data_IF_264662775027
#
_entry.id   IF_264662775027
#
_cell.length_a   1.000
_cell.length_b   1.000
_cell.length_c   1.000
_cell.angle_alpha   90.00
_cell.angle_beta   90.00
_cell.angle_gamma   90.00
#
_symmetry.space_group_name_H-M   'P 1'
#
loop_
_entity.id
_entity.type
_entity.pdbx_description
1 polymer ?
#
# COMPACT_ATOMS: atom_id res chain seq x y z
N UNK A 1 -3.01 -20.86 5.12
CA UNK A 1 -2.45 -19.87 4.19
C UNK A 1 -3.36 -19.43 3.21
N UNK A 2 -3.87 -19.01 2.44
CA UNK A 2 -3.99 -19.16 1.27
C UNK A 2 -3.18 -18.60 0.05
N UNK A 3 -2.75 -18.74 -0.48
CA UNK A 3 -1.72 -18.73 -1.61
C UNK A 3 -2.10 -18.16 -2.82
N UNK A 4 -2.10 -16.72 -2.58
CA UNK A 4 -2.29 -15.73 -3.11
C UNK A 4 -1.62 -15.39 -4.22
N UNK A 5 -1.73 -16.23 -5.22
CA UNK A 5 -1.15 -15.79 -6.75
C UNK A 5 -1.64 -14.37 -7.22
N UNK A 6 -0.69 -13.88 -7.74
CA UNK A 6 -0.95 -12.69 -8.67
C UNK A 6 -1.24 -13.11 -10.51
N UNK A 7 -2.12 -12.46 -10.87
CA UNK A 7 -2.39 -12.72 -12.44
C UNK A 7 -1.91 -11.64 -13.28
N UNK A 8 -1.42 -10.53 -12.70
CA UNK A 8 -0.99 -9.67 -13.06
C UNK A 8 -0.21 -8.65 -12.02
N UNK A 9 0.79 -7.84 -12.27
CA UNK A 9 1.43 -6.64 -11.92
C UNK A 9 0.81 -5.41 -12.59
N UNK A 10 0.93 -4.48 -12.34
CA UNK A 10 0.77 -2.89 -12.94
C UNK A 10 1.37 -1.99 -12.53
N UNK A 11 2.08 -0.72 -12.85
CA UNK A 11 2.92 0.18 -11.67
C UNK A 11 1.89 0.78 -11.78
N UNK A 12 2.23 1.43 -10.38
CA UNK A 12 1.22 2.44 -9.12
C UNK A 12 1.63 3.62 -9.34
N UNK A 13 2.02 4.17 -10.62
CA UNK A 13 2.83 5.85 -10.67
C UNK A 13 1.81 6.60 -9.81
N UNK A 14 2.08 7.74 -8.86
CA UNK A 14 1.64 8.56 -8.40
C UNK A 14 -0.03 7.73 -7.38
N UNK A 15 0.41 6.50 -7.13
CA UNK A 15 -0.37 6.10 -6.21
C UNK A 15 -0.05 5.34 -4.66
N UNK A 16 -0.76 5.99 -3.42
CA UNK A 16 -0.54 5.90 -1.84
C UNK A 16 -1.84 5.27 -1.58
N UNK A 17 -1.14 4.65 -0.31
CA UNK A 17 -2.27 4.03 0.46
C UNK A 17 -2.07 5.17 1.97
N UNK A 18 -3.16 5.26 2.24
CA UNK A 18 -2.87 6.28 3.83
C UNK A 18 -4.39 6.40 4.27
N UNK A 19 -3.65 6.02 5.76
CA UNK A 19 -4.71 5.44 6.76
C UNK A 19 -4.66 6.85 8.09
N UNK A 20 -5.30 6.93 8.84
CA UNK A 20 -5.88 7.49 9.64
C UNK A 20 -4.48 7.15 10.81
N UNK A 21 -3.71 8.35 11.45
CA UNK A 21 -2.96 7.62 12.39
C UNK A 21 -3.68 7.60 14.09
N UNK A 22 -3.94 6.31 15.08
CA UNK A 22 -4.17 6.61 16.29
C UNK A 22 -4.08 7.89 16.82
N UNK A 23 -5.01 8.36 17.73
CA UNK A 23 -4.33 9.43 18.70
C UNK A 23 -3.58 9.19 19.52
N UNK A 24 -2.38 10.29 19.64
CA UNK A 24 -1.30 10.63 20.93
C UNK A 24 0.36 9.96 19.62
N UNK A 25 0.41 9.80 17.81
CA UNK A 25 1.02 9.61 17.06
C UNK A 25 1.48 10.99 16.91
N UNK A 26 2.49 11.23 16.50
CA UNK A 26 3.13 12.35 15.55
C UNK A 26 2.63 11.97 13.98
N UNK A 27 1.85 13.43 13.65
CA UNK A 27 1.00 13.03 12.66
C UNK A 27 -0.27 12.66 11.94
N UNK A 28 -1.38 13.36 11.85
CA UNK A 28 -2.79 13.21 11.22
C UNK A 28 -2.81 11.71 10.16
N UNK A 29 -2.05 11.31 10.08
CA UNK A 29 -1.94 10.25 8.59
C UNK A 29 -0.30 9.61 8.64
N UNK A 30 -0.43 8.41 7.87
CA UNK A 30 0.63 7.79 7.77
C UNK A 30 0.32 7.64 6.01
N UNK A 31 1.28 7.57 4.78
CA UNK A 31 1.53 7.52 3.55
C UNK A 31 2.14 6.52 3.60
N UNK A 32 2.04 5.62 2.57
CA UNK A 32 2.74 4.37 1.87
C UNK A 32 2.87 5.03 0.39
N UNK A 33 3.57 5.06 -0.22
CA UNK A 33 3.86 4.91 -2.08
C UNK A 33 3.61 3.50 -2.38
N UNK A 34 2.55 3.38 -3.31
CA UNK A 34 2.52 2.05 -3.73
C UNK A 34 3.49 2.05 -5.34
N UNK A 35 4.36 0.60 -5.02
CA UNK A 35 4.85 -0.07 -6.08
C UNK A 35 4.00 -0.49 -7.25
N UNK A 36 3.51 -0.76 -7.12
CA UNK A 36 2.49 -1.34 -7.68
C UNK A 36 1.15 -2.05 -7.53
N UNK A 37 0.01 -2.10 -8.93
CA UNK A 37 -1.21 -2.55 -8.27
C UNK A 37 -0.91 -3.76 -8.82
N UNK A 38 -1.63 -5.35 -8.21
CA UNK A 38 -1.57 -6.73 -8.18
C UNK A 38 -2.98 -6.70 -8.31
N UNK A 39 -3.52 -7.45 -9.48
CA UNK A 39 -4.45 -7.86 -9.86
C UNK A 39 -4.58 -9.58 -9.35
N UNK A 40 -5.38 -10.27 -8.28
CA UNK A 40 -5.18 -11.13 -8.20
C UNK A 40 -6.18 -12.99 -8.64
N UNK A 41 -5.80 -13.56 -8.63
CA UNK A 41 -6.45 -14.60 -9.53
C UNK A 41 -7.98 -14.71 -9.00
N UNK A 42 -8.65 -13.86 -7.93
CA UNK A 42 -10.01 -14.54 -7.26
C UNK A 42 -10.77 -12.76 -7.80
N UNK A 43 -9.77 -12.12 -8.76
CA UNK A 43 -10.36 -11.08 -9.57
C UNK A 43 -10.57 -9.65 -8.67
N UNK A 44 -9.94 -9.77 -7.43
CA UNK A 44 -9.66 -8.15 -6.46
C UNK A 44 -8.24 -8.13 -6.92
N UNK A 45 -8.12 -6.41 -6.52
CA UNK A 45 -7.20 -5.67 -7.09
C UNK A 45 -6.84 -4.92 -5.84
N UNK A 46 -5.19 -4.39 -5.51
CA UNK A 46 -4.41 -4.50 -4.32
C UNK A 46 -3.33 -3.99 -4.25
N UNK A 47 -3.16 -3.15 -3.62
CA UNK A 47 -2.15 -1.99 -3.73
C UNK A 47 -0.77 -3.01 -3.17
N UNK A 48 0.63 -2.67 -3.77
CA UNK A 48 1.43 -3.29 -3.23
C UNK A 48 2.50 -2.43 -3.19
N UNK A 49 3.28 -2.45 -1.50
CA UNK A 49 4.30 -1.30 -0.85
C UNK A 49 5.24 -2.02 -0.72
N UNK A 50 6.51 -1.42 -1.28
CA UNK A 50 8.10 -1.97 -0.31
C UNK A 50 8.38 -1.96 0.77
N UNK A 51 9.10 -3.49 1.07
CA UNK A 51 9.14 -3.60 2.43
C UNK A 51 10.43 -4.09 2.59
N UNK A 52 10.88 -4.41 3.31
CA UNK A 52 12.32 -5.17 3.82
C UNK A 52 12.07 -6.33 4.56
N UNK A 53 12.42 -7.39 4.63
CA UNK A 53 12.17 -8.78 5.51
C UNK A 53 13.41 -8.88 6.76
N UNK A 54 13.37 -9.48 7.33
CA UNK A 54 14.13 -9.71 8.54
C UNK A 54 15.66 -9.56 8.46
N UNK A 55 16.20 -10.57 7.04
CA UNK A 55 17.28 -10.30 6.61
C UNK A 55 17.70 -8.72 5.84
N UNK A 56 17.10 -8.06 5.52
CA UNK A 56 17.11 -6.80 4.89
C UNK A 56 16.79 -7.36 3.53
N UNK A 57 16.35 -8.07 3.02
CA UNK A 57 16.01 -8.59 1.72
C UNK A 57 14.50 -7.65 1.16
N UNK A 58 14.68 -7.20 -0.31
CA UNK A 58 13.36 -6.28 -0.82
C UNK A 58 12.26 -7.10 -0.93
N UNK A 59 11.49 -6.98 -0.56
CA UNK A 59 9.95 -7.39 -0.79
C UNK A 59 8.55 -6.80 -1.12
N UNK A 60 7.59 -7.13 -2.25
CA UNK A 60 6.74 -6.71 -1.72
C UNK A 60 5.48 -7.27 -1.31
N UNK A 61 4.72 -6.42 -0.55
CA UNK A 61 3.56 -6.52 0.30
C UNK A 61 2.43 -6.17 0.31
N UNK A 62 1.06 -6.31 0.62
CA UNK A 62 -0.19 -5.54 0.79
C UNK A 62 0.24 -4.46 1.81
N UNK A 63 -0.37 -3.50 2.15
CA UNK A 63 -0.29 -2.24 2.72
C UNK A 63 -0.76 -3.06 4.29
N UNK A 64 -0.91 -2.64 5.30
CA UNK A 64 -0.97 -3.11 6.59
C UNK A 64 -2.48 -3.27 6.53
N UNK A 65 -3.39 -3.94 6.96
CA UNK A 65 -4.68 -4.37 7.37
C UNK A 65 -5.29 -3.77 8.34
N UNK A 66 -5.18 -2.38 8.12
CA UNK A 66 -5.80 -1.07 8.62
C UNK A 66 -6.93 -0.40 7.88
N UNK A 67 -8.25 0.18 7.83
CA UNK A 67 -8.35 1.21 7.30
C UNK A 67 -8.24 2.22 6.90
N UNK A 68 -8.15 2.44 5.83
CA UNK A 68 -7.49 3.60 4.94
C UNK A 68 -7.58 3.21 3.41
N UNK A 69 -7.70 4.08 2.85
CA UNK A 69 -7.75 4.80 1.15
C UNK A 69 -6.75 4.42 0.46
N UNK A 70 -6.82 4.32 -0.84
CA UNK A 70 -5.92 4.49 -1.56
C UNK A 70 -6.12 5.53 -2.41
N UNK A 71 -5.06 6.90 -2.84
CA UNK A 71 -5.29 8.11 -3.13
C UNK A 71 -4.06 7.93 -4.12
N UNK A 72 -4.72 8.90 -5.22
CA UNK A 72 -3.93 9.26 -5.95
C UNK A 72 -3.38 10.53 -5.51
N UNK A 73 -2.11 11.10 -6.10
CA UNK A 73 -1.21 12.13 -5.20
C UNK A 73 -2.14 13.49 -5.60
N UNK A 74 -2.52 13.57 -6.66
CA UNK A 74 -3.87 14.98 -5.97
C UNK A 74 -4.89 15.12 -5.48
N UNK A 75 -4.97 13.77 -4.32
CA UNK A 75 -5.99 13.83 -3.70
C UNK A 75 -5.48 13.70 -2.20
N UNK A 76 -3.70 13.68 -2.23
CA UNK A 76 -3.01 14.69 -1.08
C UNK A 76 -3.00 15.80 -0.24
N UNK A 77 -2.69 16.11 0.71
CA UNK A 77 -2.68 17.39 0.76
C UNK A 77 -0.93 17.66 0.73
N UNK A 78 -0.94 18.82 0.99
CA UNK A 78 0.90 19.21 0.88
C UNK A 78 1.36 18.72 2.65
N UNK A 79 0.98 18.32 3.00
CA UNK A 79 1.21 17.98 4.25
C UNK A 79 1.37 16.41 4.90
N UNK A 80 0.91 15.68 3.48
CA UNK A 80 0.94 14.58 3.50
C UNK A 80 1.86 14.18 2.36
#
# INVERSE_FOLDING_TARGET
MSNTSYKQIIPATDWYFRHDNVSGVAGKSTVYQLAAWALKENGEVVGLVTVRDDNGRPKLVTPPPVPGDYLHKEQLTDDE
#
